data_IF_815604882002
#
_entry.id   IF_815604882002
#
_cell.length_a   1.000
_cell.length_b   1.000
_cell.length_c   1.000
_cell.angle_alpha   90.00
_cell.angle_beta   90.00
_cell.angle_gamma   90.00
#
_symmetry.space_group_name_H-M   'P 1'
#
loop_
_entity.id
_entity.type
_entity.pdbx_description
1 polymer ?
#
# COMPACT_ATOMS: atom_id res chain seq x y z
N UNK A 1 12.30 8.76 11.24
CA UNK A 1 12.09 8.86 10.23
C UNK A 1 11.08 9.97 10.46
N UNK A 2 9.88 10.16 10.82
CA UNK A 2 8.61 11.07 11.25
C UNK A 2 9.46 12.69 11.85
N UNK A 3 10.37 12.78 12.40
CA UNK A 3 10.72 13.57 13.05
C UNK A 3 11.93 14.90 12.36
N UNK A 4 12.47 13.79 11.35
CA UNK A 4 13.36 14.74 10.01
C UNK A 4 12.08 15.42 9.24
N UNK A 5 11.17 14.22 8.80
CA UNK A 5 10.18 14.80 8.40
C UNK A 5 9.59 16.33 8.25
N UNK A 6 9.35 16.46 9.62
CA UNK A 6 8.49 17.30 10.26
C UNK A 6 9.75 18.73 10.17
N UNK A 7 11.17 18.27 10.88
CA UNK A 7 11.63 19.27 10.41
C UNK A 7 12.21 19.86 9.27
N UNK A 8 11.58 19.25 7.68
CA UNK A 8 11.86 19.54 6.85
C UNK A 8 12.91 19.11 5.91
N UNK A 9 13.73 18.10 6.89
CA UNK A 9 14.81 17.94 6.01
C UNK A 9 15.14 16.52 5.27
N UNK A 10 14.03 15.95 5.35
CA UNK A 10 14.05 14.60 4.43
C UNK A 10 12.37 14.99 3.92
N UNK A 11 11.79 13.97 2.77
CA UNK A 11 10.76 14.01 2.38
C UNK A 11 10.85 12.30 2.63
N UNK A 12 9.22 11.74 2.81
CA UNK A 12 8.82 10.41 3.32
C UNK A 12 8.68 9.75 2.09
N UNK A 13 9.30 8.61 1.70
CA UNK A 13 8.72 7.86 0.44
C UNK A 13 7.98 6.48 1.01
N UNK A 14 6.86 5.83 1.26
CA UNK A 14 6.23 5.11 1.42
C UNK A 14 6.47 3.58 0.35
N UNK A 15 7.03 2.10 1.06
CA UNK A 15 7.96 1.46 -0.19
C UNK A 15 6.98 0.54 -0.54
N UNK A 16 6.26 -0.04 0.75
CA UNK A 16 5.29 -0.81 0.88
C UNK A 16 4.28 -1.19 1.53
N UNK A 17 3.93 -2.23 1.34
CA UNK A 17 2.83 -2.65 2.61
C UNK A 17 3.24 -4.49 2.84
N UNK A 18 2.91 -4.54 3.73
CA UNK A 18 3.30 -6.02 4.42
C UNK A 18 2.18 -6.28 5.29
N UNK A 19 1.90 -7.86 4.75
CA UNK A 19 1.27 -8.22 5.77
C UNK A 19 1.33 -9.74 6.94
N UNK A 20 1.11 -10.13 7.58
CA UNK A 20 1.53 -11.43 8.49
C UNK A 20 0.03 -11.24 9.30
N UNK A 21 0.32 -12.99 9.75
CA UNK A 21 -0.60 -13.53 10.69
C UNK A 21 -0.41 -13.59 12.07
N UNK A 22 0.71 -12.75 12.56
CA UNK A 22 0.53 -12.77 13.97
C UNK A 22 -0.30 -12.29 14.47
N UNK A 23 -0.32 -13.40 15.80
CA UNK A 23 -1.35 -12.78 16.93
C UNK A 23 -0.82 -12.32 17.95
N UNK A 24 -1.66 -11.50 18.30
CA UNK A 24 -1.38 -10.11 19.65
C UNK A 24 -1.76 -10.86 20.59
N UNK A 25 -1.65 -11.05 22.03
CA UNK A 25 -2.45 -11.12 23.03
C UNK A 25 -2.68 -8.98 23.57
N UNK A 26 -3.60 -9.52 24.79
CA UNK A 26 -4.30 -8.05 25.39
C UNK A 26 -3.48 -7.02 25.83
N UNK A 27 -2.15 -7.68 26.21
CA UNK A 27 -0.64 -6.59 26.77
C UNK A 27 -0.42 -6.00 25.45
N UNK A 28 0.19 -7.03 24.66
CA UNK A 28 1.14 -6.25 23.16
C UNK A 28 -0.66 -5.61 22.20
N UNK A 29 -1.51 -5.24 22.72
CA UNK A 29 -2.25 -4.83 22.03
C UNK A 29 -2.26 -3.33 22.20
N UNK A 30 -1.43 -2.86 22.65
CA UNK A 30 -1.69 -1.60 23.58
C UNK A 30 -0.31 -0.67 22.50
N UNK A 31 -1.12 0.83 22.15
CA UNK A 31 -0.67 1.63 21.58
C UNK A 31 1.49 2.01 21.84
N UNK A 32 1.43 1.79 23.69
CA UNK A 32 2.91 1.94 23.57
C UNK A 32 3.62 0.89 23.13
N UNK A 33 3.37 -0.72 23.13
CA UNK A 33 3.85 -1.63 22.76
C UNK A 33 3.76 -1.62 20.90
N UNK A 34 3.03 -1.34 20.37
CA UNK A 34 2.79 -0.95 18.97
C UNK A 34 3.96 -0.24 18.32
N UNK A 35 3.80 0.98 19.50
CA UNK A 35 4.97 2.03 18.60
C UNK A 35 6.44 0.93 18.84
N UNK A 36 6.66 0.33 19.48
CA UNK A 36 7.83 0.16 19.77
C UNK A 36 8.10 -1.32 18.90
N UNK A 37 7.01 -1.33 18.03
CA UNK A 37 7.63 -2.45 16.78
C UNK A 37 8.09 -2.08 15.62
N UNK A 38 9.15 -2.85 15.37
CA UNK A 38 10.16 -2.53 14.36
C UNK A 38 9.80 -3.38 12.99
N UNK A 39 9.12 -4.09 13.29
CA UNK A 39 9.00 -5.49 12.02
C UNK A 39 7.35 -6.37 12.42
N UNK A 40 6.64 -7.01 11.69
CA UNK A 40 5.46 -7.44 12.17
C UNK A 40 6.04 -8.76 12.93
N UNK A 41 4.82 -9.01 13.58
CA UNK A 41 5.24 -10.23 15.03
C UNK A 41 5.47 -11.77 13.56
N UNK A 42 4.56 -11.52 12.11
CA UNK A 42 4.46 -13.15 11.60
C UNK A 42 4.55 -12.54 10.37
N UNK A 43 5.47 -12.13 9.52
CA UNK A 43 5.64 -11.67 8.00
C UNK A 43 4.42 -12.57 7.25
N UNK A 44 3.82 -12.34 6.08
CA UNK A 44 3.91 -12.98 5.18
C UNK A 44 3.73 -12.89 3.62
N UNK A 45 3.37 -11.84 3.33
CA UNK A 45 3.57 -11.09 2.31
C UNK A 45 3.78 -9.78 2.02
N UNK A 46 4.61 -9.51 1.08
CA UNK A 46 4.94 -7.82 0.59
C UNK A 46 4.21 -7.58 -0.57
N UNK A 47 3.71 -6.53 -0.44
CA UNK A 47 3.28 -5.67 -1.85
C UNK A 47 3.65 -4.37 -1.86
N UNK A 48 3.23 -4.12 -3.36
CA UNK A 48 3.44 -2.82 -3.48
C UNK A 48 2.39 -1.64 -3.75
N UNK A 49 2.53 0.09 -3.40
CA UNK A 49 1.65 0.21 -3.49
C UNK A 49 1.21 0.86 -4.78
N UNK A 50 -0.18 1.05 -4.36
CA UNK A 50 -0.91 1.31 -5.80
C UNK A 50 -1.30 2.93 -6.33
N UNK A 51 -1.25 3.33 -4.90
CA UNK A 51 -1.96 4.89 -4.96
C UNK A 51 -1.35 5.87 -3.37
N UNK A 52 -1.47 6.66 -3.34
CA UNK A 52 -1.46 8.02 -2.20
C UNK A 52 -2.25 9.17 -2.65
N UNK A 53 -3.20 9.36 -1.82
CA UNK A 53 -3.99 10.50 -1.25
C UNK A 53 -3.78 11.11 -0.22
N UNK A 54 -3.92 12.51 -0.04
CA UNK A 54 -3.95 12.89 1.14
C UNK A 54 -5.50 13.09 1.47
N UNK A 55 -5.63 12.27 2.60
CA UNK A 55 -6.84 12.44 3.45
C UNK A 55 -7.48 13.78 4.39
N UNK A 56 -6.18 14.24 4.91
CA UNK A 56 -6.54 15.23 6.09
C UNK A 56 -5.08 15.98 6.08
N UNK A 57 -4.78 17.18 6.37
CA UNK A 57 -4.07 17.70 6.65
C UNK A 57 -3.37 17.06 7.71
N UNK A 58 -3.01 15.70 8.41
CA UNK A 58 -2.45 15.06 9.48
C UNK A 58 -2.40 13.81 8.51
N UNK A 59 -3.26 13.26 7.81
CA UNK A 59 -3.03 11.91 7.01
C UNK A 59 -3.10 11.89 5.73
N UNK A 60 -2.46 10.22 4.79
CA UNK A 60 -2.31 10.32 3.94
C UNK A 60 -3.23 8.67 4.19
N UNK A 61 -3.76 8.63 2.98
CA UNK A 61 -4.39 7.55 2.85
C UNK A 61 -3.48 6.47 1.72
N UNK A 62 -2.94 5.39 1.94
CA UNK A 62 -2.04 4.67 0.95
C UNK A 62 -2.80 3.42 0.36
N UNK A 63 -2.85 3.27 -0.70
CA UNK A 63 -3.58 2.08 -1.48
C UNK A 63 -2.28 1.01 -1.73
N UNK A 64 -2.49 -0.16 -1.79
CA UNK A 64 -2.48 -1.38 -1.91
C UNK A 64 -3.09 -2.58 -2.51
N UNK A 65 -2.84 -3.44 -3.39
CA UNK A 65 -3.52 -4.81 -3.79
C UNK A 65 -3.12 -5.64 -3.00
N UNK A 66 -3.39 -6.07 -2.17
CA UNK A 66 -3.26 -8.11 -1.29
C UNK A 66 -3.94 -8.40 -2.33
N UNK A 67 -3.23 -9.73 -2.78
CA UNK A 67 -3.52 -11.08 -3.35
C UNK A 67 -2.58 -12.24 -3.64
N UNK A 68 -3.33 -12.73 -3.73
CA UNK A 68 -2.47 -14.27 -3.62
C UNK A 68 -1.86 -14.78 -4.65
N UNK A 69 -1.76 -13.78 -5.61
CA UNK A 69 -1.08 -14.53 -7.08
C UNK A 69 -0.62 -13.02 -7.41
N UNK A 70 0.74 -12.84 -8.01
CA UNK A 70 1.34 -11.87 -8.81
C UNK A 70 0.71 -11.37 -10.03
N UNK A 71 0.21 -10.15 -10.02
CA UNK A 71 -0.93 -9.80 -10.97
C UNK A 71 0.17 -9.48 -12.42
N UNK A 72 0.98 -8.99 -12.34
CA UNK A 72 2.10 -9.04 -13.42
C UNK A 72 2.78 -10.18 -13.95
N UNK A 73 3.38 -10.93 -12.91
CA UNK A 73 4.02 -11.94 -13.40
C UNK A 73 3.22 -13.77 -13.46
N UNK A 74 1.99 -13.40 -13.00
CA UNK A 74 1.16 -14.76 -12.77
C UNK A 74 2.12 -15.47 -11.91
N UNK A 75 2.67 -15.08 -10.61
CA UNK A 75 3.51 -15.90 -9.74
C UNK A 75 2.69 -16.19 -8.97
N UNK A 76 2.30 -17.48 -8.19
CA UNK A 76 1.89 -17.90 -6.71
C UNK A 76 2.34 -17.18 -5.97
N UNK A 77 1.64 -16.47 -4.68
CA UNK A 77 2.68 -15.63 -3.46
C UNK A 77 1.81 -16.33 -2.01
N UNK A 78 0.51 -16.78 -2.84
CA UNK A 78 0.23 -17.72 -1.46
C UNK A 78 -0.05 -19.11 -2.10
N UNK A 79 0.88 -20.08 -1.33
CA UNK A 79 0.39 -21.48 -1.55
C UNK A 79 -0.26 -22.04 -0.12
N UNK A 80 -0.20 -21.85 1.08
CA UNK A 80 -0.69 -22.34 2.09
C UNK A 80 -1.62 -20.45 2.51
N UNK A 81 -3.19 -20.80 3.14
CA UNK A 81 -4.33 -19.75 2.90
C UNK A 81 -3.64 -19.59 4.88
N UNK A 82 -3.81 -18.38 4.88
CA UNK A 82 -3.84 -17.26 6.21
C UNK A 82 -4.74 -16.58 6.40
N UNK A 83 -4.95 -15.82 7.68
CA UNK A 83 -5.31 -14.66 7.97
C UNK A 83 -5.07 -13.85 8.61
N UNK A 84 -5.16 -12.31 8.05
CA UNK A 84 -4.52 -11.00 7.85
C UNK A 84 -4.95 -10.74 9.18
N UNK A 85 -4.20 -11.17 10.24
CA UNK A 85 -3.95 -9.86 11.53
C UNK A 85 -3.27 -9.10 11.85
N UNK A 86 -2.18 -8.68 10.87
CA UNK A 86 -1.05 -7.41 11.10
C UNK A 86 -0.82 -6.98 9.29
N UNK A 87 -1.21 -5.45 9.58
CA UNK A 87 -0.55 -4.93 8.19
C UNK A 87 0.74 -4.04 8.75
N UNK A 88 1.62 -3.82 7.68
CA UNK A 88 2.76 -2.79 8.35
C UNK A 88 2.75 -2.15 7.15
N UNK A 89 3.08 -0.62 7.87
CA UNK A 89 3.76 0.03 6.32
C UNK A 89 4.86 0.43 6.33
N UNK A 90 5.68 0.32 5.40
CA UNK A 90 7.13 0.88 5.33
C UNK A 90 7.40 1.98 4.47
N UNK A 91 8.18 2.87 5.19
CA UNK A 91 8.66 3.51 4.57
C UNK A 91 10.34 4.07 4.67
N UNK A 92 10.74 4.97 3.89
CA UNK A 92 12.24 5.36 3.71
C UNK A 92 12.52 6.53 3.37
N UNK A 93 13.68 7.58 3.69
CA UNK A 93 13.85 8.92 3.10
C UNK A 93 13.34 9.00 1.44
N UNK A 94 13.27 9.48 1.27
CA UNK A 94 12.92 9.78 -0.36
C UNK A 94 14.25 9.72 -1.09
N UNK A 95 14.65 8.81 -2.10
CA UNK A 95 15.94 8.66 -2.69
C UNK A 95 16.89 8.21 -1.56
N UNK A 96 16.79 8.05 -0.23
CA UNK A 96 17.26 6.90 0.55
C UNK A 96 17.53 5.71 -0.26
N UNK A 97 18.61 4.67 0.60
CA UNK A 97 18.93 3.32 0.43
C UNK A 97 18.12 2.84 1.00
N UNK A 98 18.21 1.44 0.11
CA UNK A 98 16.47 0.51 1.20
C UNK A 98 17.10 -0.10 2.31
N UNK A 99 18.17 0.14 3.03
CA UNK A 99 18.75 -0.35 4.33
C UNK A 99 18.62 0.82 5.17
N UNK A 100 17.80 1.87 4.99
CA UNK A 100 17.21 3.04 5.72
C UNK A 100 15.57 2.67 5.27
N UNK A 101 15.20 1.60 5.29
CA UNK A 101 13.67 1.46 5.29
C UNK A 101 13.44 1.11 6.60
N UNK A 102 12.07 1.71 7.14
CA UNK A 102 11.58 1.51 8.59
C UNK A 102 10.10 1.40 8.29
N UNK A 103 9.94 -0.02 9.62
CA UNK A 103 8.29 0.34 9.70
C UNK A 103 7.40 1.76 10.38
N UNK A 104 7.35 2.38 9.31
CA UNK A 104 6.26 3.59 9.60
C UNK A 104 5.59 3.56 10.52
N UNK A 105 4.14 2.55 10.36
CA UNK A 105 2.85 2.25 10.70
C UNK A 105 2.87 0.80 10.93
N UNK A 106 1.79 0.74 11.95
CA UNK A 106 1.66 -0.68 11.68
C UNK A 106 -0.19 -1.04 12.77
N UNK A 107 -1.07 -1.75 11.32
CA UNK A 107 -2.38 -2.05 12.59
C UNK A 107 -2.17 -3.59 12.56
N UNK A 108 -3.04 -3.77 13.45
CA UNK A 108 -3.44 -5.25 14.19
C UNK A 108 -5.00 -5.57 14.12
N UNK A 109 -5.32 -6.64 14.05
CA UNK A 109 -6.64 -6.96 13.96
C UNK A 109 -7.25 -6.83 15.68
N UNK A 110 -8.16 -5.90 15.45
CA UNK A 110 -8.93 -6.19 17.15
C UNK A 110 -9.31 -7.32 17.92
N UNK A 111 -10.26 -8.34 16.85
CA UNK A 111 -10.21 -9.88 17.30
C UNK A 111 -9.64 -11.08 17.07
N UNK A 112 -9.89 -12.32 17.15
CA UNK A 112 -8.93 -12.85 16.94
C UNK A 112 -8.33 -13.46 15.89
N UNK A 113 -9.11 -13.06 14.36
CA UNK A 113 -8.55 -13.09 13.33
C UNK A 113 -9.22 -11.78 12.55
N UNK A 114 -8.36 -11.42 11.29
CA UNK A 114 -8.79 -10.75 10.73
C UNK A 114 -9.24 -11.39 9.22
N UNK A 115 -8.95 -10.71 8.07
CA UNK A 115 -9.67 -11.50 6.48
C UNK A 115 -8.74 -12.37 6.37
N UNK A 116 -9.36 -13.41 5.77
CA UNK A 116 -8.68 -14.66 5.44
C UNK A 116 -8.20 -14.47 4.05
N UNK A 117 -7.20 -14.89 3.64
CA UNK A 117 -6.22 -14.72 2.67
C UNK A 117 -6.13 -16.09 2.07
N UNK A 118 -6.82 -16.98 0.89
CA UNK A 118 -6.94 -18.18 0.41
C UNK A 118 -5.97 -18.27 -0.44
N UNK A 119 -5.17 -20.08 -0.44
CA UNK A 119 -4.08 -20.20 -1.51
C UNK A 119 -4.60 -19.71 -2.21
N UNK A 120 -3.85 -19.33 -3.57
CA UNK A 120 -3.79 -19.71 -4.93
C UNK A 120 -4.39 -21.08 -5.67
N UNK A 121 -5.51 -21.12 -6.30
CA UNK A 121 -6.24 -22.42 -6.24
C UNK A 121 -5.68 -22.80 -8.26
N UNK A 122 -4.98 -21.93 -8.88
CA UNK A 122 -4.26 -22.03 -9.94
C UNK A 122 -5.06 -21.73 -11.21
N UNK A 123 -6.56 -20.98 -10.86
CA UNK A 123 -7.12 -20.63 -11.35
C UNK A 123 -7.58 -18.83 -11.36
N UNK A 124 -8.35 -18.27 -10.22
CA UNK A 124 -8.76 -17.42 -9.90
C UNK A 124 -8.08 -16.84 -8.77
N UNK A 125 -6.92 -15.45 -9.06
CA UNK A 125 -6.94 -14.48 -7.89
C UNK A 125 -7.57 -14.08 -6.60
N UNK A 126 -7.90 -14.48 -5.70
CA UNK A 126 -8.16 -13.61 -4.48
C UNK A 126 -7.26 -12.19 -4.47
N UNK A 127 -8.12 -11.18 -4.29
CA UNK A 127 -7.81 -9.90 -4.18
C UNK A 127 -8.55 -8.98 -3.52
N UNK A 128 -7.93 -8.41 -2.31
CA UNK A 128 -8.35 -7.16 -1.57
C UNK A 128 -7.49 -5.96 -2.08
N UNK A 129 -8.69 -4.94 -2.57
CA UNK A 129 -8.21 -3.38 -1.94
C UNK A 129 -7.60 -2.98 -0.91
N UNK A 130 -6.79 -2.92 -0.45
CA UNK A 130 -6.27 -2.28 0.90
C UNK A 130 -6.09 -0.92 1.32
N UNK A 131 -6.74 -0.29 1.89
CA UNK A 131 -6.94 1.28 2.23
C UNK A 131 -6.09 1.40 3.59
N UNK A 132 -4.98 2.17 3.82
CA UNK A 132 -4.43 1.89 4.87
C UNK A 132 -4.48 3.82 4.97
N UNK A 133 -5.01 4.05 6.63
CA UNK A 133 -4.43 5.83 6.36
C UNK A 133 -3.04 5.71 7.59
N UNK A 134 -2.53 6.76 7.52
CA UNK A 134 -1.02 6.96 7.86
C UNK A 134 -1.18 8.23 8.61
N UNK A 135 -0.84 8.37 9.82
CA UNK A 135 -0.87 10.39 10.02
C UNK A 135 0.79 10.73 9.34
N UNK A 136 0.60 11.81 8.83
CA UNK A 136 2.00 12.34 9.10
C UNK A 136 1.92 13.82 9.08
N UNK A 137 2.57 14.51 9.26
CA UNK A 137 2.55 16.02 9.51
C UNK A 137 2.22 17.06 8.68
N UNK A 138 1.43 17.82 8.67
CA UNK A 138 1.68 18.94 7.93
C UNK A 138 2.74 19.63 6.77
N UNK A 139 3.76 19.33 7.34
CA UNK A 139 4.98 20.14 6.67
C UNK A 139 5.77 18.37 6.19
N UNK A 140 5.23 17.54 6.21
CA UNK A 140 5.99 16.37 5.54
C UNK A 140 5.33 15.99 4.28
N UNK A 141 6.30 16.40 3.32
CA UNK A 141 6.03 15.89 2.19
C UNK A 141 6.32 14.25 2.07
N UNK A 142 5.12 13.48 1.12
CA UNK A 142 5.19 12.32 1.62
C UNK A 142 4.77 11.57 -0.41
N UNK A 143 5.72 10.46 -0.65
CA UNK A 143 5.37 9.76 -1.98
C UNK A 143 5.46 8.24 -1.43
N UNK A 144 5.00 7.32 -2.90
CA UNK A 144 5.24 6.37 -2.98
C UNK A 144 6.08 5.80 -3.91
N UNK A 145 6.69 4.65 -3.65
CA UNK A 145 6.94 4.11 -4.62
C UNK A 145 6.08 3.05 -5.39
N UNK A 146 5.76 3.27 -6.57
CA UNK A 146 4.89 2.49 -7.20
C UNK A 146 5.20 1.39 -8.34
N UNK A 147 6.80 1.44 -8.38
CA UNK A 147 7.27 0.14 -9.22
C UNK A 147 6.98 -1.25 -9.34
N UNK A 148 6.77 -1.31 -10.25
CA UNK A 148 5.63 -3.02 -10.22
C UNK A 148 4.50 -3.13 -9.41
N UNK A 149 4.13 -1.88 -9.20
CA UNK A 149 2.31 -2.15 -8.46
C UNK A 149 1.11 -2.15 -9.71
N UNK A 150 0.58 -3.30 -9.30
CA UNK A 150 -0.88 -2.92 -10.23
C UNK A 150 -1.68 -2.04 -10.14
N UNK A 151 -1.93 -1.85 -11.42
CA UNK A 151 -2.92 -0.82 -11.85
C UNK A 151 -3.93 -1.03 -11.37
N UNK A 152 -4.69 -0.20 -10.48
CA UNK A 152 -6.30 -0.72 -10.30
C UNK A 152 -7.09 -0.15 -11.12
N UNK A 153 -8.38 -0.59 -11.65
CA UNK A 153 -9.16 -0.30 -12.32
C UNK A 153 -9.46 1.51 -12.18
N UNK A 154 -9.97 1.70 -11.10
CA UNK A 154 -10.20 2.71 -10.83
C UNK A 154 -9.11 3.97 -11.41
N UNK A 155 -7.86 3.32 -11.29
CA UNK A 155 -6.37 4.68 -11.69
C UNK A 155 -6.25 4.70 -12.79
N UNK A 156 -7.24 3.72 -13.97
CA UNK A 156 -6.91 3.89 -15.60
C UNK A 156 -7.51 4.36 -15.61
N UNK A 157 -8.91 5.13 -14.59
CA UNK A 157 -9.87 6.72 -14.83
C UNK A 157 -9.31 7.46 -14.83
N UNK A 158 -8.21 7.62 -14.24
CA UNK A 158 -7.42 9.04 -13.18
C UNK A 158 -6.33 9.10 -14.54
N UNK A 159 -6.07 9.15 -15.14
CA UNK A 159 -4.86 9.03 -16.33
C UNK A 159 -5.53 10.77 -16.61
N UNK A 160 -4.24 11.40 -16.98
CA UNK A 160 -4.14 12.83 -17.27
C UNK A 160 -3.16 13.44 -18.13
N UNK A 161 -3.26 13.85 -18.79
CA UNK A 161 -2.08 14.96 -19.65
C UNK A 161 -1.42 15.65 -19.50
N UNK A 162 -0.14 15.08 -19.59
CA UNK A 162 1.14 15.68 -19.10
C UNK A 162 1.04 17.33 -19.28
N UNK A 163 0.90 17.50 -20.19
CA UNK A 163 0.93 18.91 -20.69
C UNK A 163 -0.24 19.91 -20.49
N UNK A 164 -1.46 19.21 -20.62
CA UNK A 164 -2.78 20.38 -20.46
C UNK A 164 -3.53 19.73 -18.86
N UNK A 165 -2.76 18.79 -18.42
CA UNK A 165 -3.01 18.17 -16.99
C UNK A 165 -4.73 17.78 -17.27
N UNK A 166 -5.55 17.96 -18.67
CA UNK A 166 -6.45 17.11 -18.62
C UNK A 166 -7.08 15.67 -18.30
N UNK A 167 -8.16 15.39 -17.79
CA UNK A 167 -8.36 13.77 -17.46
C UNK A 167 -8.50 13.22 -18.63
N UNK A 168 -8.16 12.17 -18.85
CA UNK A 168 -8.58 11.06 -19.77
C UNK A 168 -9.03 9.49 -19.52
N UNK A 169 -9.19 8.99 -20.69
CA UNK A 169 -9.36 7.85 -20.36
C UNK A 169 -9.22 6.96 -21.49
N UNK A 170 -8.76 5.86 -21.52
CA UNK A 170 -8.66 5.05 -22.52
C UNK A 170 -9.73 3.90 -22.72
N UNK A 171 -9.93 4.19 -23.96
CA UNK A 171 -10.67 3.04 -24.49
C UNK A 171 -10.47 2.05 -25.95
N UNK A 172 -11.12 1.05 -26.11
CA UNK A 172 -10.92 0.23 -27.44
C UNK A 172 -12.15 0.47 -28.16
N UNK A 173 -11.71 0.41 -29.44
CA UNK A 173 -12.37 0.91 -30.62
C UNK A 173 -12.42 0.21 -31.58
N UNK A 174 -13.04 -0.99 -32.29
CA UNK A 174 -12.68 -1.98 -33.69
C UNK A 174 -11.55 -2.40 -33.72
N UNK A 175 -10.72 -2.49 -32.12
CA UNK A 175 -9.93 -2.69 -31.82
C UNK A 175 -8.31 -2.09 -31.48
N UNK A 176 -8.55 -0.84 -31.67
CA UNK A 176 -7.88 0.44 -31.92
C UNK A 176 -7.66 0.85 -30.65
N UNK A 177 -6.64 1.45 -29.66
CA UNK A 177 -6.85 1.98 -28.41
C UNK A 177 -6.89 3.35 -29.09
N UNK A 178 -7.43 4.32 -28.02
CA UNK A 178 -7.65 5.12 -28.07
C UNK A 178 -7.77 5.97 -26.43
N UNK A 179 -6.88 7.26 -26.92
CA UNK A 179 -7.04 7.91 -25.48
C UNK A 179 -8.20 9.45 -25.63
N UNK A 180 -8.88 9.56 -24.85
CA UNK A 180 -9.74 10.36 -24.84
C UNK A 180 -9.83 11.77 -23.69
N UNK A 181 -10.08 12.85 -24.02
CA UNK A 181 -10.21 14.18 -22.94
C UNK A 181 -11.56 13.93 -22.18
N UNK A 182 -11.48 13.88 -21.12
CA UNK A 182 -12.87 13.81 -20.26
C UNK A 182 -13.25 15.29 -20.13
N UNK A 183 -14.33 15.87 -20.18
CA UNK A 183 -14.69 17.68 -19.65
C UNK A 183 -15.48 16.99 -18.37
N UNK A 184 -15.13 18.04 -17.44
CA UNK A 184 -15.90 17.70 -15.79
C UNK A 184 -17.26 17.67 -16.66
#
# INVERSE_FOLDING_TARGET
>A
LLTRAQAGEIKIEFTRMVVGNGTYSASEKTLAKLQQATKLKSQKNSYTLSDIDVYSNHSVKVTGLITNQDPVSHKTLVTEGYYINEIGLYAKPSGGASDTEVLYSIAITSGSNGDFMPPYNGYNPAQITQDYFATVNNSAEVTINTAGAALLAEDANKLRDDTTKMKCKIGIDNGLIYVQAISE
#
